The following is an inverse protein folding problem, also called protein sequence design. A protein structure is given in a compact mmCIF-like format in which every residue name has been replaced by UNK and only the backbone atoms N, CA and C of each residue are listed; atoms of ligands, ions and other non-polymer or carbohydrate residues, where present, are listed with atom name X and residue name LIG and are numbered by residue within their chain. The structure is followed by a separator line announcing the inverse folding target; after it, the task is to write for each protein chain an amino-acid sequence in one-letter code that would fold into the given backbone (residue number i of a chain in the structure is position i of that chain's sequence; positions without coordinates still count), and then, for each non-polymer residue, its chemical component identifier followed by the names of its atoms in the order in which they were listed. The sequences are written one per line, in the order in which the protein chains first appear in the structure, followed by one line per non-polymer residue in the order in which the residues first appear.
data_IF_523678806700
#
_entry.id   IF_523678806700
#
_cell.length_a   1.000
_cell.length_b   1.000
_cell.length_c   1.000
_cell.angle_alpha   90.00
_cell.angle_beta   90.00
_cell.angle_gamma   90.00
#
_symmetry.space_group_name_H-M   'P 1'
#
loop_
_entity.id
_entity.type
_entity.pdbx_description
1 polymer ?
#
# COMPACT_ATOMS: atom_id res chain seq x y z
N UNK A 1 -0.83 -22.88 8.60
CA UNK A 1 -1.86 -21.49 8.01
C UNK A 1 -0.75 -20.67 7.10
N UNK A 2 -0.58 -20.12 5.95
CA UNK A 2 0.22 -19.25 5.68
C UNK A 2 0.07 -17.80 6.02
N UNK A 3 0.79 -16.59 5.99
CA UNK A 3 0.47 -15.29 5.93
C UNK A 3 0.19 -14.45 4.48
N UNK A 4 -0.75 -13.68 4.55
CA UNK A 4 -0.60 -13.02 3.47
C UNK A 4 -0.96 -11.66 3.65
N UNK A 5 -0.23 -10.43 3.11
CA UNK A 5 -0.08 -9.29 3.21
C UNK A 5 -1.47 -8.83 3.13
N UNK A 6 -1.74 -7.66 3.65
CA UNK A 6 -3.25 -7.01 3.62
C UNK A 6 -3.34 -5.80 2.52
N UNK A 7 -2.40 -6.17 1.47
CA UNK A 7 -2.87 -5.66 0.79
C UNK A 7 -2.85 -6.07 -0.83
N UNK A 8 -2.70 -5.82 -2.45
CA UNK A 8 -3.02 -6.05 -3.47
C UNK A 8 -1.94 -7.87 -3.28
N UNK A 9 -0.85 -7.83 -3.06
CA UNK A 9 -0.45 -9.11 -2.95
C UNK A 9 -1.05 -10.04 -2.24
N UNK A 10 -1.61 -9.89 -1.26
CA UNK A 10 -1.93 -11.07 -0.44
C UNK A 10 -3.64 -11.08 -1.32
N UNK A 11 -4.19 -10.08 -1.62
CA UNK A 11 -5.16 -10.33 -2.16
C UNK A 11 -5.37 -11.59 -3.71
N UNK A 12 -4.18 -11.33 -4.56
CA UNK A 12 -3.37 -12.03 -5.59
C UNK A 12 -3.17 -13.61 -5.12
N UNK A 13 -2.39 -13.44 -3.82
CA UNK A 13 -2.42 -14.63 -3.53
C UNK A 13 -3.60 -15.47 -3.14
N UNK A 14 -4.57 -14.73 -2.47
CA UNK A 14 -5.98 -15.76 -1.98
C UNK A 14 -6.76 -15.78 -3.09
N UNK A 15 -6.32 -15.40 -4.54
CA UNK A 15 -7.57 -15.53 -5.92
C UNK A 15 -6.92 -16.58 -6.15
N UNK A 16 -5.68 -16.85 -6.43
CA UNK A 16 -4.97 -17.97 -6.93
C UNK A 16 -5.16 -19.34 -6.08
N UNK A 17 -4.88 -19.11 -4.77
CA UNK A 17 -4.54 -20.31 -4.27
C UNK A 17 -6.34 -20.20 -2.96
N UNK A 18 -7.48 -20.85 -3.35
CA UNK A 18 -8.42 -19.97 -2.63
C UNK A 18 -8.67 -20.93 -1.17
N UNK A 19 -8.22 -22.38 -1.43
CA UNK A 19 -8.39 -23.70 -0.60
C UNK A 19 -7.29 -23.39 0.36
N UNK A 20 -6.19 -22.74 -0.06
CA UNK A 20 -4.89 -22.55 0.97
C UNK A 20 -5.61 -21.98 2.66
N UNK A 21 -5.43 -22.53 3.79
CA UNK A 21 -5.59 -21.31 4.80
C UNK A 21 -4.57 -20.49 5.17
N UNK A 22 -5.20 -19.32 5.58
CA UNK A 22 -4.23 -17.91 5.67
C UNK A 22 -4.64 -16.93 6.87
N UNK A 23 -3.51 -16.45 7.11
CA UNK A 23 -4.23 -14.98 8.18
C UNK A 23 -3.57 -13.98 7.58
N UNK A 24 -4.48 -13.04 7.15
CA UNK A 24 -3.61 -11.77 7.36
C UNK A 24 -3.04 -11.33 8.16
N UNK A 25 -1.91 -10.62 7.84
CA UNK A 25 -0.89 -9.60 8.30
C UNK A 25 -0.60 -8.45 7.59
N UNK A 26 0.13 -7.50 8.62
CA UNK A 26 -0.05 -5.97 7.81
C UNK A 26 1.05 -5.83 7.06
N UNK A 27 1.34 -5.24 5.51
CA UNK A 27 1.90 -5.28 4.43
C UNK A 27 3.63 -5.13 4.11
N UNK A 28 3.78 -4.45 5.52
CA UNK A 28 5.12 -4.01 6.18
C UNK A 28 6.03 -5.23 6.78
N UNK A 29 4.71 -5.74 7.57
CA UNK A 29 5.40 -7.25 8.26
C UNK A 29 6.05 -8.14 7.38
N UNK A 30 5.40 -8.38 6.10
CA UNK A 30 5.36 -9.55 4.93
C UNK A 30 6.78 -9.10 4.67
N UNK A 31 7.28 -10.25 4.65
CA UNK A 31 9.28 -10.38 4.24
C UNK A 31 9.02 -11.93 2.96
N UNK A 32 8.13 -12.01 2.40
CA UNK A 32 7.91 -13.35 1.05
C UNK A 32 8.43 -12.63 -0.16
N UNK A 33 9.12 -13.51 -0.94
CA UNK A 33 8.69 -12.71 -1.77
C UNK A 33 7.56 -13.19 -2.72
N UNK A 34 7.38 -12.11 -3.60
CA UNK A 34 5.91 -12.27 -4.33
C UNK A 34 6.50 -12.35 -5.61
N UNK A 35 6.69 -13.44 -6.77
CA UNK A 35 6.22 -13.79 -8.10
C UNK A 35 5.40 -14.23 -8.69
N UNK A 36 4.80 -13.35 -9.60
CA UNK A 36 3.37 -14.25 -10.42
C UNK A 36 4.15 -15.84 -11.26
N UNK A 37 5.25 -15.86 -11.43
CA UNK A 37 5.43 -16.53 -12.48
C UNK A 37 5.40 -17.70 -11.37
N UNK A 38 6.17 -17.90 -10.00
CA UNK A 38 5.69 -19.26 -9.25
C UNK A 38 4.27 -19.55 -9.21
N UNK A 39 2.92 -19.07 -9.84
CA UNK A 39 1.71 -19.95 -9.32
C UNK A 39 1.03 -19.79 -10.78
N UNK A 40 1.03 -19.25 -11.53
CA UNK A 40 0.95 -19.57 -13.60
C UNK A 40 2.15 -19.53 -14.08
N UNK A 41 1.41 -20.26 -15.50
CA UNK A 41 2.40 -20.68 -16.42
C UNK A 41 1.48 -20.20 -17.80
N UNK A 42 0.88 -19.05 -17.68
CA UNK A 42 -0.06 -18.59 -19.03
C UNK A 42 0.29 -16.96 -19.05
N UNK A 43 1.60 -16.68 -20.19
CA UNK A 43 2.01 -14.94 -19.89
C UNK A 43 0.80 -13.98 -20.08
N UNK A 44 -0.71 -14.51 -20.46
CA UNK A 44 -1.46 -12.86 -20.66
C UNK A 44 -2.25 -13.13 -19.33
N UNK A 45 -2.52 -14.31 -18.64
CA UNK A 45 -2.63 -14.02 -16.96
C UNK A 45 -2.03 -13.43 -15.95
N UNK A 46 -0.61 -14.39 -16.55
CA UNK A 46 0.43 -13.63 -15.40
C UNK A 46 0.55 -11.97 -15.83
N UNK A 47 0.57 -11.45 -16.92
CA UNK A 47 0.25 -9.76 -17.40
C UNK A 47 -0.53 -9.38 -16.71
N UNK A 48 -2.04 -9.96 -16.64
CA UNK A 48 -3.05 -9.32 -15.64
C UNK A 48 -2.78 -9.11 -14.29
N UNK A 49 -2.26 -10.05 -13.73
CA UNK A 49 -1.38 -9.87 -12.23
C UNK A 49 -0.58 -8.83 -11.90
N UNK A 50 0.56 -8.71 -12.94
CA UNK A 50 1.48 -7.81 -12.91
C UNK A 50 1.44 -6.44 -13.16
N UNK A 51 -0.02 -6.03 -13.85
CA UNK A 51 -0.43 -4.73 -13.95
C UNK A 51 -1.10 -4.40 -12.46
N UNK A 52 -1.50 -5.18 -11.37
CA UNK A 52 -2.59 -4.80 -10.41
C UNK A 52 -0.67 -4.42 -9.04
N UNK A 53 0.12 -5.06 -9.49
CA UNK A 53 1.16 -4.90 -8.23
C UNK A 53 2.16 -3.57 -8.95
N UNK A 54 1.96 -3.21 -10.47
CA UNK A 54 2.76 -2.58 -10.98
C UNK A 54 1.99 -0.90 -10.68
N UNK A 55 0.62 -0.94 -10.60
CA UNK A 55 0.04 0.37 -10.66
C UNK A 55 -0.49 0.55 -8.76
N UNK A 56 -0.23 -0.38 -8.33
CA UNK A 56 -0.62 -0.09 -6.82
C UNK A 56 0.35 1.15 -6.43
N UNK A 57 -0.33 2.22 -5.32
CA UNK A 57 0.62 2.87 -5.06
C UNK A 57 1.38 4.05 -6.08
N UNK A 58 1.15 3.91 -7.17
CA UNK A 58 1.64 4.33 -8.55
C UNK A 58 1.33 5.77 -8.44
N UNK A 59 0.27 6.06 -8.20
CA UNK A 59 -0.73 7.15 -8.85
C UNK A 59 -0.97 7.04 -10.66
N UNK A 60 -0.88 6.25 -10.78
CA UNK A 60 -0.66 6.01 -12.50
C UNK A 60 -1.55 5.17 -13.00
N UNK A 61 -1.87 4.93 -14.24
CA UNK A 61 -2.70 3.88 -15.09
C UNK A 61 -4.14 3.55 -14.65
N UNK A 62 -4.54 2.13 -15.08
CA UNK A 62 -5.89 2.12 -14.91
C UNK A 62 -6.41 2.58 -13.77
N UNK A 63 -7.85 2.61 -13.54
CA UNK A 63 -8.73 3.35 -12.53
C UNK A 63 -9.15 1.61 -11.90
N UNK A 64 -9.68 0.98 -12.44
CA UNK A 64 -10.13 -0.41 -11.63
C UNK A 64 -8.98 -1.40 -10.59
N UNK A 65 -7.71 -1.49 -11.69
CA UNK A 65 -6.45 -2.07 -10.62
C UNK A 65 -6.14 -1.31 -9.82
N UNK A 66 -5.88 0.05 -9.63
CA UNK A 66 -5.61 1.16 -8.68
C UNK A 66 -6.63 1.14 -7.57
N UNK A 67 -7.83 1.26 -7.90
CA UNK A 67 -8.23 1.25 -6.58
C UNK A 67 -8.56 -0.34 -5.88
N UNK A 68 -8.46 -1.51 -6.65
CA UNK A 68 -8.30 -2.55 -6.19
C UNK A 68 -6.96 -2.60 -5.19
N UNK A 69 -5.45 -2.13 -5.05
CA UNK A 69 -4.82 -1.99 -4.03
C UNK A 69 -4.82 -1.30 -2.97
N UNK A 70 -5.57 -0.25 -3.52
CA UNK A 70 -6.56 1.01 -2.23
C UNK A 70 -7.48 0.15 -1.86
N UNK A 71 -8.63 -0.91 -1.83
CA UNK A 71 -9.04 -0.89 -1.30
C UNK A 71 -8.71 -2.22 -0.61
N UNK A 72 -7.67 -3.01 -1.09
CA UNK A 72 -6.69 -3.91 -0.33
C UNK A 72 -6.40 -3.92 0.58
N UNK A 73 -5.51 -2.73 0.45
CA UNK A 73 -4.97 -1.56 2.01
C UNK A 73 -5.58 -1.04 3.03
N UNK A 74 -6.96 -0.86 2.78
CA UNK A 74 -8.02 -0.44 3.54
C UNK A 74 -8.87 -1.74 4.58
N UNK A 75 -8.29 -2.94 3.84
CA UNK A 75 -9.14 -3.96 4.50
C UNK A 75 -10.74 -4.39 4.07
N UNK A 76 -11.04 -3.45 2.91
CA UNK A 76 -12.49 -3.48 2.20
C UNK A 76 -12.14 -4.58 1.62
N UNK A 77 -11.97 -5.79 1.84
CA UNK A 77 -12.04 -6.96 1.31
C UNK A 77 -12.84 -7.35 0.25
N UNK A 78 -14.37 -7.16 0.23
CA UNK A 78 -15.40 -7.61 -0.72
C UNK A 78 -15.19 -6.59 -2.19
N UNK A 79 -14.95 -5.25 -1.07
CA UNK A 79 -14.72 -3.77 -2.78
C UNK A 79 -13.56 -4.47 -3.80
N UNK A 80 -12.57 -4.95 -2.79
CA UNK A 80 -11.26 -5.34 -3.33
C UNK A 80 -11.45 -6.46 -5.04
N UNK A 81 -12.04 -7.56 -4.01
CA UNK A 81 -12.39 -8.52 -5.16
C UNK A 81 -13.04 -8.46 -6.16
N UNK A 82 -14.07 -7.55 -6.09
CA UNK A 82 -14.85 -7.15 -7.01
C UNK A 82 -14.17 -6.64 -8.27
N UNK A 83 -13.27 -5.22 -7.79
CA UNK A 83 -12.14 -4.73 -8.28
C UNK A 83 -11.51 -5.37 -9.62
N UNK A 84 -10.92 -7.01 -8.45
CA UNK A 84 -9.70 -7.33 -9.27
C UNK A 84 -10.22 -8.11 -9.85
N UNK A 85 -11.47 -9.07 -9.60
CA UNK A 85 -11.97 -9.88 -10.89
C UNK A 85 -13.10 -9.01 -11.84
N UNK A 86 -13.06 -7.98 -11.86
CA UNK A 86 -13.33 -6.80 -12.74
C UNK A 86 -11.71 -6.71 -14.23
N UNK A 87 -11.23 -6.73 -13.57
CA UNK A 87 -10.08 -6.39 -14.02
C UNK A 87 -9.40 -7.71 -15.14
N UNK A 88 -9.42 -8.73 -14.47
CA UNK A 88 -8.97 -10.07 -14.43
C UNK A 88 -9.88 -10.61 -15.68
N UNK A 89 -10.75 -10.20 -15.70
CA UNK A 89 -12.30 -11.01 -16.73
C UNK A 89 -12.52 -9.72 -17.05
N UNK A 90 -11.72 -8.59 -17.61
CA UNK A 90 -12.55 -7.28 -18.65
C UNK A 90 -13.58 -7.27 -18.82
N UNK A 91 -14.14 -7.05 -18.00
CA UNK A 91 -15.43 -7.34 -17.43
C UNK A 91 -15.81 -5.67 -17.37
N UNK A 92 -16.80 -4.75 -18.03
CA UNK A 92 -16.59 -3.23 -18.06
C UNK A 92 -17.35 -3.26 -16.92
N UNK A 93 -16.36 -2.75 -15.29
CA UNK A 93 -17.25 -2.59 -14.43
C UNK A 93 -19.06 -2.15 -14.23
N UNK A 94 -19.41 -1.83 -14.19
CA UNK A 94 -20.61 -1.20 -13.87
C UNK A 94 -20.64 0.18 -13.35
N UNK A 95 -21.21 1.46 -13.38
CA UNK A 95 -21.52 2.48 -13.42
C UNK A 95 -20.82 2.49 -11.93
N UNK A 96 -21.50 2.07 -10.71
CA UNK A 96 -21.72 1.84 -9.68
C UNK A 96 -20.26 1.45 -8.93
N UNK A 97 -19.82 0.13 -9.46
CA UNK A 97 -18.32 -0.36 -9.37
C UNK A 97 -17.39 1.07 -9.44
N UNK A 98 -17.23 1.64 -10.81
CA UNK A 98 -16.60 2.63 -11.40
C UNK A 98 -16.94 3.94 -10.35
N UNK A 99 -18.13 4.06 -10.11
CA UNK A 99 -17.83 5.28 -9.44
C UNK A 99 -17.24 5.10 -7.54
N UNK A 100 -17.22 4.13 -7.16
CA UNK A 100 -16.17 3.92 -5.73
C UNK A 100 -15.23 3.53 -5.84
N UNK A 101 -14.45 3.27 -7.15
CA UNK A 101 -13.14 3.06 -7.85
C UNK A 101 -12.51 4.68 -7.69
N UNK A 102 -13.45 5.34 -8.27
CA UNK A 102 -12.94 6.65 -8.61
C UNK A 102 -13.02 7.28 -7.04
N UNK A 103 -13.55 7.39 -5.73
CA UNK A 103 -13.60 7.60 -4.83
C UNK A 103 -12.90 7.20 -4.41
N UNK A 104 -11.99 6.44 -4.46
CA UNK A 104 -11.18 5.39 -3.42
C UNK A 104 -9.91 6.38 -3.80
N UNK A 105 -9.54 7.01 -5.29
CA UNK A 105 -8.33 7.10 -5.98
C UNK A 105 -8.80 8.80 -5.39
N UNK A 106 -9.75 9.19 -5.74
CA UNK A 106 -9.59 10.79 -5.24
C UNK A 106 -9.49 10.97 -3.64
N UNK A 107 -9.76 10.33 -2.93
CA UNK A 107 -9.64 9.80 -1.56
C UNK A 107 -8.41 10.43 -1.21
N UNK A 108 -7.32 9.04 -1.74
CA UNK A 108 -6.78 8.60 -1.95
C UNK A 108 -5.19 9.87 -2.38
N UNK A 109 -5.70 10.48 -3.42
CA UNK A 109 -4.59 11.81 -3.97
C UNK A 109 -5.13 12.90 -2.87
N UNK A 110 -6.40 13.69 -2.28
CA UNK A 110 -6.08 14.58 -1.57
C UNK A 110 -5.86 14.12 -0.28
N UNK A 111 -5.97 13.05 0.92
CA UNK A 111 -4.44 12.28 1.39
C UNK A 111 -3.44 13.00 1.41
N UNK A 112 -3.01 12.23 0.16
CA UNK A 112 -1.41 12.49 -0.06
C UNK A 112 -1.05 13.58 -0.10
N UNK A 113 -1.49 14.27 -0.77
CA UNK A 113 -1.59 15.84 -1.44
C UNK A 113 -1.26 16.89 0.22
N UNK A 114 -2.48 15.88 1.41
CA UNK A 114 -2.26 16.60 2.38
C UNK A 114 -1.36 16.50 3.36
N UNK A 115 -0.49 15.06 3.07
CA UNK A 115 0.59 14.72 3.94
C UNK A 115 2.27 15.46 3.07
N UNK A 116 2.07 16.17 2.66
CA UNK A 116 3.28 16.60 1.65
C UNK A 116 3.24 17.96 2.41
N UNK A 117 2.43 18.37 3.42
CA UNK A 117 2.79 19.49 3.87
C UNK A 117 4.33 19.66 4.83
N UNK A 118 5.09 20.79 4.43
CA UNK A 118 5.97 20.58 5.01
C UNK A 118 6.25 20.79 6.80
N UNK A 119 5.36 21.79 7.40
CA UNK A 119 4.89 21.27 8.82
C UNK A 119 4.99 20.32 9.49
N UNK A 120 4.95 19.16 8.55
CA UNK A 120 4.67 17.85 9.39
C UNK A 120 6.69 17.04 9.00
N UNK A 121 7.59 18.14 8.34
CA UNK A 121 8.97 17.57 8.64
C UNK A 121 9.37 18.18 9.94
N UNK A 122 9.75 17.64 10.97
CA UNK A 122 10.38 17.56 12.20
C UNK A 122 11.09 16.68 13.21
N UNK A 123 12.30 16.69 13.31
CA UNK A 123 13.14 17.53 12.84
C UNK A 123 13.53 17.28 10.94
N UNK A 124 14.11 18.17 10.87
CA UNK A 124 14.85 18.11 9.15
C UNK A 124 14.82 16.05 8.63
N UNK A 125 14.50 15.78 7.43
CA UNK A 125 14.13 14.55 6.79
C UNK A 125 13.21 13.57 7.42
N UNK A 126 12.26 13.89 8.81
CA UNK A 126 11.51 13.24 9.90
C UNK A 126 10.26 13.72 8.98
N UNK A 127 9.78 12.58 8.54
CA UNK A 127 8.16 13.19 8.83
C UNK A 127 7.20 12.37 9.61
N UNK A 128 6.73 13.14 10.34
CA UNK A 128 5.79 12.87 11.08
C UNK A 128 4.58 13.02 10.89
N UNK A 129 3.75 12.11 10.29
CA UNK A 129 3.12 11.43 10.23
C UNK A 129 1.75 10.02 11.17
N UNK A 130 2.24 10.26 12.32
CA UNK A 130 1.31 9.62 13.29
C UNK A 130 -0.03 9.61 13.29
N UNK A 131 -0.23 10.66 13.02
CA UNK A 131 -1.75 10.20 12.79
C UNK A 131 -2.71 9.96 11.42
N UNK A 132 -1.81 9.47 10.80
CA UNK A 132 -1.78 9.26 9.60
C UNK A 132 -1.81 7.61 9.68
N UNK A 133 -2.77 6.58 9.17
CA UNK A 133 -2.21 5.24 9.39
C UNK A 133 -1.48 4.52 8.44
N UNK A 134 -0.52 3.94 8.75
CA UNK A 134 0.59 3.20 8.00
C UNK A 134 0.16 2.90 6.53
N UNK A 135 -0.83 2.38 6.31
CA UNK A 135 -1.30 1.77 4.35
C UNK A 135 -0.80 2.67 3.77
N UNK A 136 -1.33 4.51 3.78
CA UNK A 136 -1.17 5.32 2.79
C UNK A 136 0.50 5.23 2.79
N UNK A 137 1.32 5.36 3.27
CA UNK A 137 2.97 5.60 3.68
C UNK A 137 3.20 5.12 2.30
N UNK A 138 3.38 4.20 1.22
CA UNK A 138 4.03 3.75 0.12
C UNK A 138 3.25 4.52 -1.23
N UNK A 139 2.17 5.11 -0.91
CA UNK A 139 1.93 6.11 -1.82
C UNK A 139 2.24 7.51 -1.51
N UNK A 140 2.09 7.84 -0.25
CA UNK A 140 3.00 9.19 0.07
C UNK A 140 4.77 9.26 0.02
N UNK A 141 5.52 7.87 -0.09
CA UNK A 141 6.52 7.73 -0.23
C UNK A 141 7.30 8.00 -1.99
N UNK A 142 6.05 7.43 -2.90
CA UNK A 142 6.58 7.76 -4.18
C UNK A 142 6.05 8.77 -4.60
N UNK A 143 4.49 9.76 -4.27
CA UNK A 143 4.91 11.39 -4.39
C UNK A 143 5.49 11.77 -3.94
N UNK A 144 6.32 11.96 -2.64
CA UNK A 144 7.23 12.42 -2.38
C UNK A 144 8.66 12.21 -2.62
N UNK A 145 8.44 11.03 -3.72
CA UNK A 145 10.41 11.11 -4.07
C UNK A 145 10.31 11.84 -5.08
N UNK A 146 9.06 12.22 -6.01
CA UNK A 146 9.53 13.27 -7.27
C UNK A 146 9.27 14.67 -6.98
N UNK A 147 9.74 15.10 -5.70
CA UNK A 147 9.69 16.37 -4.99
C UNK A 147 10.95 16.34 -4.37
N UNK A 148 11.23 15.59 -4.04
CA UNK A 148 12.45 15.20 -3.41
C UNK A 148 12.91 13.65 -3.24
N UNK A 149 13.97 13.92 -3.90
CA UNK A 149 14.76 12.35 -4.25
C UNK A 149 16.22 12.15 -4.40
N UNK A 150 16.88 13.04 -3.93
CA UNK A 150 18.40 13.31 -3.01
C UNK A 150 19.11 13.20 -1.88
N UNK A 151 17.58 12.48 -1.09
CA UNK A 151 18.27 12.51 0.40
C UNK A 151 17.32 11.19 0.76
N UNK A 152 18.38 10.82 2.01
CA UNK A 152 17.34 9.35 2.93
C UNK A 152 16.30 10.69 3.34
N UNK A 153 15.19 9.55 3.97
CA UNK A 153 14.18 9.85 4.48
C UNK A 153 13.63 9.46 5.87
N UNK A 154 12.99 9.49 6.76
CA UNK A 154 12.42 9.06 7.81
C UNK A 154 10.72 9.21 8.00
N UNK A 155 9.96 8.41 8.22
CA UNK A 155 8.71 8.72 8.54
C UNK A 155 8.00 8.17 9.21
N UNK A 156 7.42 8.75 10.05
CA UNK A 156 6.79 8.26 11.27
C UNK A 156 5.00 8.29 11.38
N UNK A 157 4.84 6.77 11.17
CA UNK A 157 3.52 6.72 10.54
C UNK A 157 2.63 6.01 12.22
N UNK A 158 1.36 6.34 11.91
CA UNK A 158 0.21 5.85 12.55
C UNK A 158 0.27 4.03 12.23
N UNK A 159 -0.44 3.46 13.11
CA UNK A 159 -0.56 2.10 13.24
C UNK A 159 -1.63 1.41 11.78
N UNK A 160 -1.49 0.41 11.77
CA UNK A 160 -2.30 -0.57 10.71
C UNK A 160 -3.33 -0.90 11.56
N UNK A 161 -4.68 -1.65 10.72
CA UNK A 161 -5.40 -2.33 11.26
C UNK A 161 -4.85 -3.63 11.87
N UNK A 162 -3.84 -4.47 11.24
CA UNK A 162 -3.25 -5.52 11.54
C UNK A 162 -1.91 -5.33 12.54
N UNK A 163 -1.55 -4.15 12.50
CA UNK A 163 -0.52 -3.61 13.54
C UNK A 163 -0.56 -1.99 14.26
N UNK A 164 -0.78 -2.23 15.66
CA UNK A 164 -1.29 -1.38 16.43
C UNK A 164 0.39 -0.46 16.67
N UNK A 165 0.48 0.82 17.36
CA UNK A 165 1.60 1.45 17.53
C UNK A 165 1.72 2.41 15.99
N UNK A 166 2.89 3.39 16.39
CA UNK A 166 3.35 3.90 15.45
C UNK A 166 4.50 3.59 14.96
N UNK A 167 4.91 3.40 14.01
CA UNK A 167 5.84 3.14 13.32
C UNK A 167 7.01 3.92 12.18
N UNK A 168 7.77 3.47 12.73
CA UNK A 168 9.04 4.38 11.34
C UNK A 168 10.12 3.71 10.56
N UNK A 169 9.43 4.34 9.39
CA UNK A 169 10.25 3.81 7.80
C UNK A 169 11.22 4.56 7.31
N UNK A 170 12.50 3.97 7.29
CA UNK A 170 13.58 4.78 6.51
C UNK A 170 13.31 4.47 5.35
N UNK A 171 13.48 5.42 4.35
CA UNK A 171 13.73 5.16 3.07
C UNK A 171 15.27 6.01 2.61
N UNK A 172 16.03 5.18 2.09
CA UNK A 172 17.39 5.50 1.21
C UNK A 172 16.96 6.09 0.42
N UNK A 173 17.97 7.34 -0.12
CA UNK A 173 18.12 8.17 -1.60
C UNK A 173 17.47 7.51 -2.71
N UNK A 174 16.60 8.10 -3.18
CA UNK A 174 16.08 7.70 -4.57
C UNK A 174 15.26 6.51 -4.61
N UNK A 175 14.92 6.02 -3.09
CA UNK A 175 14.20 4.42 -3.37
C UNK A 175 12.64 4.91 -3.09
N UNK A 176 12.36 4.13 -3.66
CA UNK A 176 10.32 4.10 -3.16
C UNK A 176 10.10 2.93 -1.96
N UNK A 177 11.25 2.25 -1.81
CA UNK A 177 11.31 0.92 -1.03
C UNK A 177 11.77 1.41 0.44
N UNK A 178 11.43 0.69 1.92
CA UNK A 178 11.80 1.27 2.98
C UNK A 178 13.51 0.41 2.92
N UNK A 179 14.40 0.89 3.70
CA UNK A 179 15.11 0.25 4.30
C UNK A 179 15.01 -0.81 5.46
N UNK A 180 14.49 0.03 5.91
CA UNK A 180 14.18 -0.67 7.20
C UNK A 180 12.55 -0.02 7.75
N UNK A 181 12.05 -0.93 8.96
CA UNK A 181 10.87 -0.46 9.19
C UNK A 181 11.04 -0.63 10.87
N UNK A 182 10.49 -0.46 11.66
CA UNK A 182 10.33 -0.51 13.46
C UNK A 182 9.44 -0.07 14.25
N UNK A 183 8.88 -0.34 14.94
CA UNK A 183 8.08 0.19 16.26
C UNK A 183 8.64 1.74 16.41
N UNK A 184 7.65 2.97 16.69
CA UNK A 184 8.62 3.56 17.14
C UNK A 184 7.68 3.67 18.59
N UNK A 185 8.96 4.15 19.70
CA UNK A 185 9.13 4.35 20.84
C UNK A 185 9.37 5.43 20.93
N UNK A 186 8.19 6.64 21.95
CA UNK A 186 8.66 7.59 22.04
C UNK A 186 9.51 7.52 23.15
N UNK A 187 10.58 8.38 23.29
CA UNK A 187 11.89 8.60 23.86
C UNK A 187 11.04 8.82 25.18
N UNK A 188 11.43 8.48 26.48
CA UNK A 188 11.00 8.31 27.69
C UNK A 188 11.32 10.42 28.02
N UNK A 189 10.17 10.86 27.81
CA UNK A 189 10.23 12.48 28.43
C UNK A 189 10.35 11.92 29.79
N UNK A 190 11.68 12.46 30.15
CA UNK A 190 12.53 12.46 31.70
C UNK A 190 11.98 14.03 31.81
N UNK A 191 10.53 14.04 32.32
CA UNK A 191 9.59 15.41 33.02
C UNK A 191 11.07 15.62 33.92
N UNK A 192 12.08 16.66 33.78
CA UNK A 192 12.79 17.39 34.81
C UNK A 192 11.64 18.31 35.19
#
# INVERSE_FOLDING_TARGET
MREYPLDIRGLILRHLEPDTEYRWIAPFLWQEKFEIEDYLSNNQSIRKYQILTEVDCSGRGRIVPRAAGIAARQGRLTLANDLLSAHLLDYRADSALESRALNLLNDEKRKVRRLLNRNREWPQDVWNLQDTPAWIIPSFIRRFRTLVNSRPVSVISGGHMLAAGNWIWHYPEKSHNFSSIEPFILPDLQLD
#
